data_IF_930801713631
#
_entry.id   IF_930801713631
#
_cell.length_a   1.000
_cell.length_b   1.000
_cell.length_c   1.000
_cell.angle_alpha   90.00
_cell.angle_beta   90.00
_cell.angle_gamma   90.00
#
_symmetry.space_group_name_H-M   'P 1'
#
loop_
_entity.id
_entity.type
_entity.pdbx_description
1 polymer ?
#
# COMPACT_ATOMS: atom_id res chain seq x y z
N UNK A 1 -0.94 -13.65 -13.94
CA UNK A 1 -2.03 -12.65 -13.87
C UNK A 1 -2.11 -12.63 -12.11
N UNK A 2 -2.84 -11.49 -11.51
CA UNK A 2 -3.10 -11.41 -10.62
C UNK A 2 -4.82 -12.29 -9.88
N UNK A 3 -4.35 -12.77 -9.20
CA UNK A 3 -5.68 -13.42 -8.61
C UNK A 3 -6.11 -12.21 -7.75
N UNK A 4 -7.20 -11.76 -7.90
CA UNK A 4 -7.62 -10.68 -6.71
C UNK A 4 -8.66 -10.89 -5.42
N UNK A 5 -8.97 -12.65 -6.07
CA UNK A 5 -9.49 -12.88 -4.42
C UNK A 5 -8.49 -13.08 -3.46
N UNK A 6 -7.26 -13.92 -3.57
CA UNK A 6 -6.34 -13.84 -2.52
C UNK A 6 -5.03 -12.82 -2.39
N UNK A 7 -5.47 -11.61 -3.16
CA UNK A 7 -4.64 -10.31 -3.16
C UNK A 7 -4.91 -9.08 -2.52
N UNK A 8 -4.39 -8.41 -1.33
CA UNK A 8 -3.88 -7.73 -0.36
C UNK A 8 -3.74 -6.22 -1.38
N UNK A 9 -4.50 -5.03 -0.68
CA UNK A 9 -3.37 -4.32 -1.35
C UNK A 9 -3.45 -2.80 0.03
N UNK A 10 -2.73 -2.05 0.19
CA UNK A 10 -2.31 -0.80 1.19
C UNK A 10 -2.33 0.34 0.16
N UNK A 11 -2.87 1.02 1.26
CA UNK A 11 -2.88 2.70 0.89
C UNK A 11 -2.78 3.66 2.45
N UNK A 12 -2.14 4.31 2.26
CA UNK A 12 -1.47 5.12 3.85
C UNK A 12 -0.69 6.37 3.35
N UNK A 13 -0.21 7.23 4.11
CA UNK A 13 0.02 8.72 4.03
C UNK A 13 1.13 8.39 4.05
N UNK A 14 1.66 9.37 3.18
CA UNK A 14 3.84 9.50 3.14
C UNK A 14 4.75 10.40 4.33
N UNK A 15 3.50 10.96 5.67
CA UNK A 15 3.86 11.28 6.75
C UNK A 15 4.51 9.91 7.61
N UNK A 16 3.85 8.20 7.04
CA UNK A 16 4.06 7.30 7.77
C UNK A 16 5.15 7.42 7.80
N UNK A 17 5.86 7.04 9.89
CA UNK A 17 7.21 7.07 9.80
C UNK A 17 7.52 5.78 10.84
N UNK A 18 6.78 4.74 10.42
CA UNK A 18 6.84 3.54 11.84
C UNK A 18 5.35 2.95 13.07
N UNK A 19 4.86 4.48 12.83
CA UNK A 19 3.92 3.87 13.48
C UNK A 19 2.84 3.08 14.38
N UNK A 20 3.02 2.64 12.82
CA UNK A 20 2.09 1.07 12.69
C UNK A 20 2.92 -0.23 12.13
N UNK A 21 4.54 -0.53 12.43
CA UNK A 21 5.07 -1.16 12.02
C UNK A 21 4.63 -2.54 12.52
N UNK A 22 4.60 -2.99 13.89
CA UNK A 22 3.92 -3.99 14.33
C UNK A 22 2.83 -4.43 13.92
N UNK A 23 1.91 -3.67 13.69
CA UNK A 23 0.16 -3.70 13.54
C UNK A 23 0.01 -4.23 12.25
N UNK A 24 1.20 -3.91 11.38
CA UNK A 24 1.08 -3.50 9.69
C UNK A 24 1.72 -5.30 9.56
N UNK A 25 2.70 -5.96 10.19
CA UNK A 25 3.57 -6.93 10.31
C UNK A 25 2.05 -8.10 10.81
N UNK A 26 1.59 -7.77 11.69
CA UNK A 26 0.69 -8.62 12.53
C UNK A 26 -0.38 -8.74 11.21
N UNK A 27 -0.98 -7.83 10.80
CA UNK A 27 -2.20 -8.04 9.60
C UNK A 27 -1.58 -8.46 8.50
N UNK A 28 -0.33 -8.75 8.03
CA UNK A 28 0.19 -9.19 6.77
C UNK A 28 0.24 -10.97 7.65
N UNK A 29 0.63 -11.35 8.27
CA UNK A 29 0.73 -12.66 8.96
C UNK A 29 -0.39 -13.35 8.62
N UNK A 30 -1.38 -12.71 9.31
CA UNK A 30 -2.91 -12.83 9.57
C UNK A 30 -3.33 -13.50 8.32
N UNK A 31 -3.38 -12.38 7.40
CA UNK A 31 -4.02 -12.42 5.95
C UNK A 31 -3.07 -13.56 5.12
N UNK A 32 -1.99 -14.14 5.57
CA UNK A 32 -1.21 -15.18 4.63
C UNK A 32 -2.00 -15.90 5.45
N UNK A 33 -2.17 -16.19 6.61
CA UNK A 33 -2.84 -16.96 7.20
C UNK A 33 -4.40 -17.66 6.61
N UNK A 34 -4.92 -16.28 6.58
CA UNK A 34 -6.43 -16.69 5.66
C UNK A 34 -6.73 -16.89 4.40
N UNK A 35 -4.82 -17.15 3.93
CA UNK A 35 -4.96 -17.32 2.33
C UNK A 35 -4.50 -16.68 1.35
N UNK A 36 -4.24 -15.54 1.47
CA UNK A 36 -3.71 -14.36 0.64
C UNK A 36 -2.21 -15.04 0.42
N UNK A 37 -1.85 -14.34 -0.97
CA UNK A 37 -0.74 -14.73 -1.58
C UNK A 37 -0.24 -13.75 -1.77
N UNK A 38 -0.53 -12.45 -2.36
CA UNK A 38 -0.25 -11.69 -2.99
C UNK A 38 -0.52 -10.26 -2.57
N UNK A 39 0.31 -9.24 -2.52
CA UNK A 39 0.44 -8.24 -1.93
C UNK A 39 0.98 -7.05 -2.81
N UNK A 40 0.19 -6.15 -3.28
CA UNK A 40 0.62 -4.52 -3.78
C UNK A 40 1.05 -3.62 -3.32
N UNK A 41 1.47 -3.31 -3.84
CA UNK A 41 2.14 -1.72 -3.28
C UNK A 41 1.94 -1.02 -4.50
N UNK A 42 1.86 0.33 -4.10
CA UNK A 42 1.45 1.68 -5.02
C UNK A 42 3.14 2.53 -4.88
N UNK A 43 3.71 1.95 -4.30
CA UNK A 43 5.51 2.23 -4.11
C UNK A 43 5.48 4.08 -3.89
N UNK A 44 4.42 4.82 -3.00
CA UNK A 44 4.22 5.45 -2.63
C UNK A 44 5.45 5.78 -1.70
N UNK A 45 6.17 7.44 -1.00
CA UNK A 45 6.81 7.00 -0.09
C UNK A 45 5.44 7.21 1.09
N UNK A 46 6.30 6.73 2.57
CA UNK A 46 6.00 6.44 3.50
C UNK A 46 4.76 5.38 3.98
N UNK A 47 3.77 5.06 3.84
CA UNK A 47 2.91 3.43 4.11
C UNK A 47 3.59 2.70 3.44
N UNK A 48 2.99 3.19 2.19
CA UNK A 48 3.30 2.30 0.68
C UNK A 48 4.68 1.41 0.91
N UNK A 49 5.29 2.33 0.73
CA UNK A 49 6.77 1.69 0.89
C UNK A 49 7.32 0.97 2.05
N UNK A 50 7.04 0.97 3.11
CA UNK A 50 7.03 0.79 4.82
C UNK A 50 6.30 -0.48 4.19
N UNK A 51 5.26 -0.50 3.70
CA UNK A 51 4.57 -2.10 3.72
C UNK A 51 5.28 -3.07 2.46
N UNK A 52 5.54 -2.39 1.73
CA UNK A 52 6.28 -3.33 0.62
C UNK A 52 7.50 -4.15 1.26
N UNK A 53 8.38 -3.12 2.26
CA UNK A 53 9.70 -3.17 3.28
C UNK A 53 8.88 -4.55 4.08
N UNK A 54 8.54 -4.53 4.29
CA UNK A 54 7.77 -5.73 5.47
C UNK A 54 7.59 -6.89 4.82
N UNK A 55 6.71 -6.65 3.53
CA UNK A 55 6.71 -7.90 2.38
C UNK A 55 7.92 -8.97 2.80
N UNK A 56 8.62 -7.89 2.00
CA UNK A 56 9.95 -8.13 1.43
C UNK A 56 10.80 -9.17 2.71
N UNK A 57 10.33 -8.43 3.81
CA UNK A 57 11.00 -8.93 5.25
C UNK A 57 10.41 -10.20 5.83
N UNK A 58 9.45 -10.39 5.83
CA UNK A 58 8.57 -11.47 5.78
C UNK A 58 8.62 -12.71 5.04
N UNK A 59 9.19 -12.92 3.30
CA UNK A 59 9.33 -13.60 2.89
C UNK A 59 10.75 -13.80 3.03
N UNK A 60 11.88 -13.19 3.35
CA UNK A 60 13.45 -13.44 3.61
C UNK A 60 13.04 -14.28 5.25
N UNK A 61 11.71 -14.02 6.17
CA UNK A 61 11.92 -14.97 6.92
C UNK A 61 11.29 -16.20 6.56
N UNK A 62 10.99 -16.36 5.12
CA UNK A 62 9.83 -18.10 5.22
C UNK A 62 8.27 -18.03 5.19
N UNK A 63 8.08 -17.05 4.92
CA UNK A 63 6.38 -16.76 4.74
C UNK A 63 6.26 -16.74 3.46
N UNK A 64 5.43 -17.60 2.70
CA UNK A 64 4.73 -17.61 1.52
C UNK A 64 4.15 -16.28 1.08
N UNK A 65 4.49 -15.43 0.24
CA UNK A 65 3.81 -14.63 -0.51
C UNK A 65 4.93 -13.92 -1.90
N UNK A 66 3.94 -12.85 -2.19
CA UNK A 66 4.34 -12.42 -3.46
C UNK A 66 4.29 -10.61 -3.11
N UNK A 67 5.25 -10.28 -3.63
CA UNK A 67 5.39 -8.41 -3.81
C UNK A 67 5.30 -8.15 -5.27
N UNK A 68 3.73 -7.32 -5.46
CA UNK A 68 3.83 -7.01 -6.76
C UNK A 68 4.36 -5.40 -6.48
N UNK A 69 5.23 -4.63 -7.37
CA UNK A 69 5.28 -3.05 -7.03
C UNK A 69 4.45 -2.47 -8.60
N UNK A 70 3.58 -1.48 -8.37
CA UNK A 70 2.42 -0.99 -9.16
C UNK A 70 2.89 0.61 -8.76
N UNK A 71 3.35 1.12 -10.19
CA UNK A 71 4.42 1.84 -9.89
C UNK A 71 3.63 2.78 -11.26
N UNK A 72 3.04 4.24 -10.92
CA UNK A 72 1.94 5.15 -11.90
C UNK A 72 2.66 5.38 -12.86
N UNK A 73 4.29 5.78 -13.09
CA UNK A 73 4.56 6.04 -14.21
C UNK A 73 6.36 5.83 -13.87
N UNK A 74 6.89 6.01 -14.74
CA UNK A 74 8.21 5.28 -15.03
C UNK A 74 9.50 6.65 -14.54
N UNK A 75 9.83 6.46 -13.37
CA UNK A 75 10.50 7.28 -12.47
C UNK A 75 10.50 8.22 -11.76
N UNK A 76 8.92 7.74 -11.21
CA UNK A 76 8.39 8.33 -10.16
C UNK A 76 9.33 8.86 -8.70
N UNK A 77 10.15 8.06 -8.83
CA UNK A 77 11.12 8.04 -7.60
C UNK A 77 12.61 9.33 -7.81
N UNK A 78 12.37 9.94 -8.83
CA UNK A 78 13.55 11.03 -9.26
C UNK A 78 13.22 12.34 -8.36
N UNK A 79 12.12 12.53 -7.95
CA UNK A 79 11.83 13.75 -6.95
C UNK A 79 12.37 13.40 -5.26
N UNK A 80 12.19 11.68 -5.49
CA UNK A 80 12.86 11.55 -3.92
C UNK A 80 14.16 11.74 -3.24
N UNK A 81 14.60 11.94 -2.42
CA UNK A 81 15.64 12.21 -1.62
C UNK A 81 16.89 10.66 -1.91
N UNK A 82 17.93 11.01 -1.67
CA UNK A 82 18.94 9.65 -1.81
C UNK A 82 18.38 8.59 -0.96
N UNK A 83 18.23 8.55 -0.23
CA UNK A 83 17.75 7.59 0.87
C UNK A 83 16.78 7.20 0.89
N UNK A 84 15.54 8.08 0.46
CA UNK A 84 14.24 7.69 -0.17
C UNK A 84 14.70 6.51 -1.42
N UNK A 85 14.93 6.89 -2.45
CA UNK A 85 15.52 6.22 -3.87
C UNK A 85 16.13 5.14 -3.31
N UNK A 86 17.00 5.03 -2.86
CA UNK A 86 17.82 3.89 -2.17
C UNK A 86 16.96 2.85 -1.82
N UNK A 87 15.55 3.39 -0.75
CA UNK A 87 14.93 1.99 -0.74
C UNK A 87 13.73 1.53 -1.84
N UNK A 88 13.11 2.79 -2.68
CA UNK A 88 12.57 2.71 -3.35
C UNK A 88 13.01 1.17 -4.06
N UNK A 89 14.60 1.59 -5.16
CA UNK A 89 15.38 0.99 -6.10
C UNK A 89 15.32 -0.45 -5.40
N UNK A 90 15.45 -0.54 -3.81
CA UNK A 90 15.89 -2.19 -3.81
C UNK A 90 14.72 -2.31 -3.56
N UNK A 91 13.65 -1.95 -2.87
CA UNK A 91 12.23 -2.76 -2.86
C UNK A 91 11.62 -3.53 -4.82
N UNK A 92 11.90 -2.40 -5.30
CA UNK A 92 11.63 -2.74 -7.15
C UNK A 92 12.55 -3.75 -7.15
N UNK A 93 13.86 -3.97 -6.70
CA UNK A 93 14.67 -5.04 -7.58
C UNK A 93 14.28 -6.14 -6.75
N UNK A 94 13.51 -6.13 -5.82
CA UNK A 94 13.38 -7.47 -4.89
C UNK A 94 12.28 -7.90 -4.89
N UNK A 95 10.84 -7.28 -5.87
CA UNK A 95 9.50 -7.36 -5.78
C UNK A 95 9.46 -8.41 -6.93
N UNK A 96 8.59 -9.03 -6.64
CA UNK A 96 8.52 -10.61 -7.61
C UNK A 96 7.47 -10.26 -8.92
N UNK A 97 6.93 -9.11 -9.02
CA UNK A 97 6.79 -8.27 -10.52
C UNK A 97 6.47 -6.83 -10.13
N UNK A 98 6.74 -6.40 -11.36
CA UNK A 98 6.64 -4.47 -11.58
C UNK A 98 5.92 -4.48 -12.02
N UNK A 99 4.99 -3.76 -12.44
CA UNK A 99 3.70 -3.13 -13.05
C UNK A 99 4.26 -1.75 -13.13
N UNK A 100 4.02 -1.16 -14.79
CA UNK A 100 4.50 0.37 -14.70
C UNK A 100 3.49 0.70 -15.39
N UNK A 101 2.01 1.21 -15.03
CA UNK A 101 0.95 2.09 -15.81
C UNK A 101 1.47 2.82 -16.71
N UNK A 102 2.22 3.70 -16.56
CA UNK A 102 3.00 4.98 -17.81
C UNK A 102 4.05 4.93 -17.79
N UNK A 103 4.78 5.16 -19.25
CA UNK A 103 6.06 5.70 -19.57
C UNK A 103 6.16 7.15 -19.11
N UNK A 104 5.35 8.41 -18.95
CA UNK A 104 5.49 8.85 -18.82
C UNK A 104 4.60 9.83 -17.33
N UNK A 105 5.20 10.38 -16.63
CA UNK A 105 4.25 11.51 -15.91
C UNK A 105 3.04 11.82 -16.57
N UNK A 106 1.32 12.08 -16.02
CA UNK A 106 0.73 12.55 -16.66
C UNK A 106 -0.17 12.69 -15.50
N UNK A 107 -0.99 13.98 -15.89
CA UNK A 107 -2.47 14.16 -14.90
C UNK A 107 -3.11 13.66 -14.40
N UNK A 108 -3.12 12.83 -13.50
CA UNK A 108 -4.31 12.09 -12.73
C UNK A 108 -3.05 10.33 -12.71
N UNK A 109 -1.94 10.07 -13.29
CA UNK A 109 -1.12 9.14 -13.17
C UNK A 109 -1.32 8.63 -11.70
N UNK A 110 -1.44 9.44 -10.30
CA UNK A 110 -1.79 8.73 -9.16
C UNK A 110 -2.92 8.36 -9.11
N UNK A 111 -3.94 8.69 -9.28
CA UNK A 111 -5.31 8.25 -9.15
C UNK A 111 -5.41 6.89 -10.39
N UNK A 112 -5.47 7.25 -11.13
CA UNK A 112 -4.66 5.59 -11.93
C UNK A 112 -4.52 4.66 -11.66
N UNK A 113 -2.97 4.75 -10.87
CA UNK A 113 -2.76 3.41 -9.97
C UNK A 113 -3.23 3.33 -8.62
N UNK A 114 -4.52 4.47 -8.44
CA UNK A 114 -4.69 4.06 -7.01
C UNK A 114 -6.20 3.04 -7.42
N UNK A 115 -6.95 3.28 -8.72
CA UNK A 115 -7.72 2.69 -8.95
C UNK A 115 -7.39 1.19 -9.31
N UNK A 116 -6.16 1.10 -10.00
CA UNK A 116 -5.05 -0.63 -9.99
C UNK A 116 -5.52 -1.06 -9.08
N UNK A 117 -5.09 -0.57 -8.09
CA UNK A 117 -5.03 -1.46 -6.68
C UNK A 117 -6.11 -1.88 -6.03
N UNK A 118 -7.09 -1.08 -6.08
CA UNK A 118 -8.61 -1.59 -5.29
C UNK A 118 -9.39 -2.25 -6.62
N UNK A 119 -9.12 -2.22 -7.95
CA UNK A 119 -9.87 -2.83 -8.78
C UNK A 119 -8.86 -4.46 -8.51
N UNK A 120 -7.78 -4.45 -8.39
CA UNK A 120 -7.22 -6.30 -8.72
C UNK A 120 -6.47 -6.68 -7.06
N UNK A 121 -7.70 -6.03 -5.81
CA UNK A 121 -7.57 -6.60 -4.65
C UNK A 121 -9.05 -7.02 -4.23
N UNK A 122 -8.95 -7.69 -2.86
CA UNK A 122 -9.98 -7.99 -1.98
C UNK A 122 -9.97 -7.70 -1.09
N UNK A 123 -8.59 -7.02 -0.38
CA UNK A 123 -8.77 -6.20 0.85
C UNK A 123 -7.41 -5.40 1.13
N UNK A 124 -8.14 -4.30 1.33
CA UNK A 124 -7.15 -3.21 1.83
C UNK A 124 -6.34 -2.96 3.40
N UNK A 125 -5.84 -2.82 3.51
CA UNK A 125 -4.92 -2.52 4.71
C UNK A 125 -4.56 -0.67 4.52
N UNK A 126 -4.71 -0.14 5.45
CA UNK A 126 -4.64 1.48 5.39
C UNK A 126 -4.06 1.70 6.57
N UNK A 127 -3.39 2.86 6.49
CA UNK A 127 -2.90 3.85 7.44
C UNK A 127 -3.46 5.45 6.82
N UNK A 128 -4.91 5.28 7.33
CA UNK A 128 -5.46 6.74 7.22
C UNK A 128 -5.92 7.32 9.01
N UNK A 129 -5.28 8.70 8.37
CA UNK A 129 -5.94 9.55 9.90
C UNK A 129 -6.78 10.55 9.73
N UNK A 130 -7.74 10.39 8.22
CA UNK A 130 -9.16 11.41 8.55
C UNK A 130 -8.22 12.75 7.10
N UNK A 131 -7.09 13.03 7.24
CA UNK A 131 -6.74 13.76 6.35
C UNK A 131 -7.00 13.53 5.31
N UNK A 132 -7.45 14.76 4.31
CA UNK A 132 -8.09 14.54 2.76
C UNK A 132 -6.44 14.20 1.78
N UNK A 133 -6.67 13.32 0.71
CA UNK A 133 -5.84 13.42 -0.16
C UNK A 133 -6.13 12.07 -0.83
N UNK A 134 -4.92 11.51 -1.29
CA UNK A 134 -4.73 10.01 -2.10
C UNK A 134 -5.22 9.11 -1.42
N UNK A 135 -4.76 9.08 0.13
CA UNK A 135 -5.26 7.90 0.89
C UNK A 135 -6.70 8.10 1.00
N UNK A 136 -7.28 9.00 1.35
CA UNK A 136 -8.86 8.98 1.27
C UNK A 136 -9.56 8.64 0.26
N UNK A 137 -9.37 8.82 -0.81
CA UNK A 137 -9.71 8.93 -2.34
C UNK A 137 -9.86 6.87 -2.29
N UNK A 138 -8.56 6.47 -1.95
CA UNK A 138 -8.25 4.88 -2.17
C UNK A 138 -8.94 4.31 -0.99
N UNK A 139 -8.95 4.36 0.25
CA UNK A 139 -9.67 4.08 1.33
C UNK A 139 -11.59 4.04 1.02
N UNK A 140 -11.60 5.47 0.84
CA UNK A 140 -13.38 5.69 0.02
C UNK A 140 -14.10 4.59 -0.92
N UNK A 141 -12.88 4.79 -1.61
CA UNK A 141 -13.12 3.91 -3.16
C UNK A 141 -13.02 2.07 -3.06
N UNK A 142 -12.34 1.95 -1.85
CA UNK A 142 -12.18 0.49 -1.39
C UNK A 142 -12.99 -0.14 -0.69
N UNK A 143 -13.68 1.30 0.36
CA UNK A 143 -15.26 0.74 0.68
C UNK A 143 -16.12 0.90 -0.22
N UNK A 144 -16.46 1.83 -1.10
CA UNK A 144 -17.32 1.17 -2.35
C UNK A 144 -17.57 0.42 -3.16
N UNK A 145 -16.03 -0.01 -3.39
CA UNK A 145 -16.35 -1.09 -4.08
C UNK A 145 -16.22 -2.42 -3.30
N UNK A 146 -16.41 -2.56 -2.16
CA UNK A 146 -16.99 -3.95 -1.59
C UNK A 146 -15.39 -4.11 -0.76
N UNK A 147 -14.44 -3.97 -1.02
CA UNK A 147 -13.02 -4.78 -0.08
C UNK A 147 -13.29 -4.33 1.01
N UNK A 148 -12.99 -5.81 1.75
CA UNK A 148 -12.67 -6.12 3.04
C UNK A 148 -11.24 -5.24 3.33
N UNK A 149 -11.68 -4.48 4.89
CA UNK A 149 -10.80 -3.13 5.28
C UNK A 149 -10.39 -3.65 6.63
N UNK A 150 -8.90 -2.97 6.94
CA UNK A 150 -8.89 -2.32 7.99
C UNK A 150 -7.86 -1.56 8.09
N UNK A 151 -8.08 -0.94 8.91
CA UNK A 151 -7.05 0.63 9.42
C UNK A 151 -6.38 0.84 10.45
N UNK A 152 -5.39 0.56 10.24
CA UNK A 152 -4.11 0.34 11.59
C UNK A 152 -3.54 1.87 12.36
N UNK A 153 -4.49 3.03 11.54
CA UNK A 153 -4.50 3.91 12.09
C UNK A 153 -4.95 4.41 13.56
N UNK A 154 -4.63 4.57 14.44
CA UNK A 154 -5.21 5.00 15.89
C UNK A 154 -5.61 6.46 15.44
N UNK A 155 -7.30 6.36 15.66
CA UNK A 155 -7.50 7.71 15.71
C UNK A 155 -7.73 7.50 16.99
N UNK A 156 -6.90 8.43 17.70
CA UNK A 156 -7.05 9.45 18.68
C UNK A 156 -8.39 10.06 18.86
N UNK A 157 -9.69 9.73 19.79
CA UNK A 157 -10.67 10.09 19.85
C UNK A 157 -11.09 11.70 20.14
N UNK A 158 -9.87 12.53 19.31
CA UNK A 158 -10.09 13.87 19.01
C UNK A 158 -10.99 14.33 18.30
N UNK A 159 -11.90 13.58 17.79
CA UNK A 159 -13.44 14.11 17.12
C UNK A 159 -14.50 13.44 17.81
N UNK A 160 -14.67 12.81 18.93
CA UNK A 160 -15.79 12.59 19.12
C UNK A 160 -16.45 13.90 19.98
N UNK A 161 -15.49 14.83 20.07
CA UNK A 161 -16.50 16.23 19.99
C UNK A 161 -16.70 16.90 18.49
N UNK A 162 -16.63 16.61 17.50
CA UNK A 162 -17.06 16.85 16.42
C UNK A 162 -18.71 15.96 15.54
N UNK A 163 -18.73 15.39 16.35
CA UNK A 163 -19.97 14.25 16.45
C UNK A 163 -20.93 14.27 17.32
N UNK A 164 -20.98 15.52 18.50
CA UNK A 164 -22.05 15.94 19.35
C UNK A 164 -23.02 17.00 19.13
#
# INVERSE_FOLDING_TARGET
MIDRHHTVTFTGHRTYCGEADEALRQAIVRLVQQGYTTFLSGMALGFDLAAAEQVLQLRREGVLLRLVAVIPFRGQERSYSDEERARYCRVVAEADEVITLAEQFHRGAYQVRNDYLVSHASYLVAWYNGSKGGTQYTFLKGLKCGLALENLATFQLLDQRLFQ
#
